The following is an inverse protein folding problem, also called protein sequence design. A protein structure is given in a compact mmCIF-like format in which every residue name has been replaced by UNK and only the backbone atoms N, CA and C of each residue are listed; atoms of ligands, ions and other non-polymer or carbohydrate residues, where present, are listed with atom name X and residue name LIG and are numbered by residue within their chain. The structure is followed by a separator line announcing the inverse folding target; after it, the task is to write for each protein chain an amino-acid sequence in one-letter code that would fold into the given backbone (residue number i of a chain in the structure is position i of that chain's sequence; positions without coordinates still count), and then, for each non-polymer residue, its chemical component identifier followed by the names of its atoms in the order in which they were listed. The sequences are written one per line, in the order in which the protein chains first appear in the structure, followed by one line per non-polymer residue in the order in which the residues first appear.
data_IF_234409858929
#
_entry.id   IF_234409858929
#
_cell.length_a   1.000
_cell.length_b   1.000
_cell.length_c   1.000
_cell.angle_alpha   90.00
_cell.angle_beta   90.00
_cell.angle_gamma   90.00
#
_symmetry.space_group_name_H-M   'P 1'
#
loop_
_entity.id
_entity.type
_entity.pdbx_description
1 polymer ?
#
# COMPACT_ATOMS: atom_id res chain seq x y z
N UNK A 1 -17.03 -18.80 20.19
CA UNK A 1 -15.97 -18.28 19.42
C UNK A 1 -16.09 -16.70 18.78
N UNK A 2 -15.66 -16.24 19.56
CA UNK A 2 -16.07 -14.44 19.40
C UNK A 2 -15.88 -14.10 17.46
N UNK A 3 -17.06 -13.78 16.85
CA UNK A 3 -16.67 -13.92 15.43
C UNK A 3 -16.18 -12.47 14.87
N UNK A 4 -15.13 -13.74 14.02
CA UNK A 4 -13.77 -12.25 13.46
C UNK A 4 -14.76 -11.60 12.06
N UNK A 5 -14.62 -10.67 12.38
CA UNK A 5 -15.27 -9.60 11.18
C UNK A 5 -14.78 -10.25 9.82
N UNK A 6 -16.18 -10.27 9.34
CA UNK A 6 -16.36 -10.51 7.80
C UNK A 6 -16.88 -9.50 7.35
N UNK A 7 -15.99 -8.96 6.56
CA UNK A 7 -16.52 -7.80 5.36
C UNK A 7 -17.60 -8.48 4.49
N UNK A 8 -18.62 -7.73 4.45
CA UNK A 8 -19.89 -8.08 3.65
C UNK A 8 -19.55 -8.33 2.45
N UNK A 9 -18.18 -7.62 1.28
CA UNK A 9 -17.91 -8.02 0.45
C UNK A 9 -18.50 -7.63 -0.79
N UNK A 10 -19.43 -6.26 -0.54
CA UNK A 10 -19.98 -5.61 -1.13
C UNK A 10 -19.13 -4.59 -2.18
N UNK A 11 -19.47 -4.59 -3.53
CA UNK A 11 -18.48 -3.66 -4.23
C UNK A 11 -19.47 -3.50 -5.64
N UNK A 12 -20.29 -2.27 -4.91
CA UNK A 12 -20.58 -1.30 -5.98
C UNK A 12 -20.08 -0.88 -7.28
N UNK A 13 -20.99 -1.29 -8.59
CA UNK A 13 -20.33 -0.78 -9.42
C UNK A 13 -19.91 0.84 -9.72
N UNK A 14 -20.57 1.72 -9.25
CA UNK A 14 -20.26 2.89 -8.87
C UNK A 14 -18.50 3.29 -7.99
N UNK A 15 -18.94 2.31 -6.86
CA UNK A 15 -17.61 1.93 -6.06
C UNK A 15 -16.70 2.27 -6.62
N UNK A 16 -16.53 0.83 -7.22
CA UNK A 16 -15.56 0.06 -8.38
C UNK A 16 -14.99 0.93 -9.44
N UNK A 17 -16.21 1.73 -10.18
CA UNK A 17 -15.84 2.77 -11.47
C UNK A 17 -14.68 4.15 -10.47
N UNK A 18 -15.48 4.14 -9.38
CA UNK A 18 -14.67 5.33 -9.12
C UNK A 18 -13.16 5.18 -8.34
N UNK A 19 -13.22 4.38 -7.58
CA UNK A 19 -11.50 3.54 -7.46
C UNK A 19 -11.22 3.42 -8.45
N UNK A 20 -11.32 2.82 -10.00
CA UNK A 20 -10.99 2.86 -11.15
C UNK A 20 -10.15 4.14 -11.69
N UNK A 21 -11.16 4.89 -11.47
CA UNK A 21 -11.08 6.48 -11.73
C UNK A 21 -9.75 6.84 -11.43
N UNK A 22 -9.70 7.05 -9.88
CA UNK A 22 -8.01 7.43 -9.21
C UNK A 22 -6.88 6.75 -9.38
N UNK A 23 -7.11 5.25 -9.44
CA UNK A 23 -6.36 4.47 -10.01
C UNK A 23 -5.56 4.55 -10.97
N UNK A 24 -6.14 4.18 -12.17
CA UNK A 24 -6.33 5.00 -13.83
C UNK A 24 -5.43 6.42 -13.36
N UNK A 25 -5.80 7.42 -13.35
CA UNK A 25 -5.30 9.05 -13.17
C UNK A 25 -4.18 8.73 -12.26
N UNK A 26 -3.77 8.20 -11.50
CA UNK A 26 -2.55 8.16 -10.72
C UNK A 26 -1.43 7.07 -11.50
N UNK A 27 -1.88 6.10 -12.40
CA UNK A 27 -1.49 5.25 -13.52
C UNK A 27 -0.84 6.38 -13.99
N UNK A 28 -1.30 7.81 -14.81
CA UNK A 28 -0.39 8.21 -15.88
C UNK A 28 0.20 9.10 -15.23
N UNK A 29 0.12 9.96 -14.27
CA UNK A 29 0.58 11.28 -13.48
C UNK A 29 1.84 10.67 -12.92
N UNK A 30 1.72 9.91 -11.92
CA UNK A 30 2.94 9.59 -10.82
C UNK A 30 4.25 8.87 -11.61
N UNK A 31 3.86 7.91 -12.98
CA UNK A 31 5.46 7.69 -13.43
C UNK A 31 6.20 8.86 -13.85
N UNK A 32 5.67 10.01 -14.49
CA UNK A 32 5.92 10.94 -15.06
C UNK A 32 6.81 11.46 -13.75
N UNK A 33 6.32 11.48 -12.35
CA UNK A 33 7.70 12.23 -11.43
C UNK A 33 8.70 11.38 -11.28
N UNK A 34 8.17 9.67 -11.07
CA UNK A 34 9.17 8.81 -11.08
C UNK A 34 10.14 8.88 -12.07
N UNK A 35 10.12 9.08 -13.15
CA UNK A 35 11.37 8.96 -14.47
C UNK A 35 12.15 10.37 -13.97
N UNK A 36 10.85 11.49 -14.09
CA UNK A 36 12.44 12.66 -13.31
C UNK A 36 13.11 12.41 -12.34
N UNK A 37 12.97 11.76 -11.04
CA UNK A 37 13.54 11.78 -9.92
C UNK A 37 14.52 10.30 -10.10
N UNK A 38 14.28 9.34 -11.06
CA UNK A 38 15.38 8.20 -11.40
C UNK A 38 16.68 8.82 -12.38
N UNK A 39 16.06 9.70 -13.21
CA UNK A 39 17.04 10.72 -14.18
C UNK A 39 17.79 11.73 -13.25
N UNK A 40 17.32 12.49 -12.62
CA UNK A 40 18.04 13.09 -11.45
C UNK A 40 19.41 12.53 -10.25
N UNK A 41 19.03 11.35 -10.19
CA UNK A 41 19.95 10.60 -9.26
C UNK A 41 19.82 9.23 -9.58
N UNK A 42 20.85 8.80 -10.72
CA UNK A 42 20.96 7.64 -10.90
C UNK A 42 21.72 6.87 -10.37
N UNK A 43 21.02 6.53 -9.44
CA UNK A 43 21.72 5.79 -8.05
C UNK A 43 20.71 4.39 -7.68
N UNK A 44 21.04 3.35 -7.97
CA UNK A 44 20.55 2.27 -7.78
C UNK A 44 19.74 1.57 -6.67
N UNK A 45 20.25 2.33 -5.32
CA UNK A 45 19.47 2.02 -4.26
C UNK A 45 18.40 3.31 -4.19
N UNK A 46 18.96 4.69 -4.64
CA UNK A 46 17.69 5.26 -4.78
C UNK A 46 16.74 5.27 -5.83
N UNK A 47 16.73 4.50 -6.94
CA UNK A 47 15.60 3.88 -7.83
C UNK A 47 15.14 2.57 -6.87
N UNK A 48 15.78 2.04 -6.58
CA UNK A 48 14.45 1.25 -5.30
C UNK A 48 13.83 2.02 -4.24
N UNK A 49 14.29 2.99 -3.73
CA UNK A 49 13.39 4.05 -2.79
C UNK A 49 12.16 4.41 -4.05
N UNK A 50 12.58 5.05 -4.95
CA UNK A 50 11.90 5.76 -5.65
C UNK A 50 10.31 4.91 -6.23
N UNK A 51 11.23 3.36 -6.36
CA UNK A 51 10.06 2.64 -7.21
C UNK A 51 8.89 1.99 -5.67
N UNK A 52 9.22 1.56 -4.59
CA UNK A 52 8.72 1.40 -3.54
C UNK A 52 8.03 3.05 -3.13
N UNK A 53 7.76 3.97 -3.14
CA UNK A 53 7.33 5.46 -2.99
C UNK A 53 6.00 4.89 -3.84
N UNK A 54 6.80 5.14 -5.44
CA UNK A 54 5.69 5.12 -6.72
C UNK A 54 4.46 4.31 -6.53
N UNK A 55 4.83 2.87 -6.63
CA UNK A 55 3.66 1.66 -5.72
C UNK A 55 3.10 2.23 -4.37
N UNK A 56 3.63 2.77 -3.81
CA UNK A 56 2.85 3.27 -2.20
C UNK A 56 2.15 4.19 -2.43
N UNK A 57 1.81 5.33 -2.94
CA UNK A 57 1.21 7.15 -3.85
C UNK A 57 0.49 6.06 -4.78
N UNK A 58 0.90 5.22 -5.56
CA UNK A 58 -0.36 4.65 -6.40
C UNK A 58 -1.34 4.05 -5.53
N UNK A 59 -0.85 3.28 -4.67
CA UNK A 59 -1.83 2.44 -3.96
C UNK A 59 -2.91 3.42 -2.78
N UNK A 60 -2.22 4.75 -2.46
CA UNK A 60 -2.65 5.30 -1.86
C UNK A 60 -3.92 6.09 -2.58
N UNK A 61 -3.91 6.68 -4.09
CA UNK A 61 -5.11 6.97 -4.45
C UNK A 61 -6.04 6.19 -4.87
N UNK A 62 -5.61 4.32 -4.81
CA UNK A 62 -6.47 3.59 -4.73
C UNK A 62 -7.24 3.36 -3.86
N UNK A 63 -6.56 3.50 -2.00
CA UNK A 63 -7.52 3.51 -1.12
C UNK A 63 -8.22 4.73 -1.39
N UNK A 64 -8.00 5.71 -1.06
CA UNK A 64 -8.90 6.88 -1.67
C UNK A 64 -9.92 6.53 -2.72
N UNK A 65 -9.89 6.14 -3.36
CA UNK A 65 -10.93 5.36 -3.86
C UNK A 65 -11.69 4.57 -2.74
N UNK A 66 -11.23 3.29 -2.89
CA UNK A 66 -12.00 2.57 -2.17
C UNK A 66 -12.54 3.08 -0.88
N UNK A 67 -12.16 4.19 -0.06
CA UNK A 67 -12.97 4.83 0.91
C UNK A 67 -14.06 5.80 0.22
N UNK A 68 -14.06 6.10 -0.74
CA UNK A 68 -15.13 6.70 -1.43
C UNK A 68 -15.96 6.56 -1.68
N UNK A 69 -15.89 5.36 -2.71
CA UNK A 69 -16.47 4.11 -3.30
C UNK A 69 -16.91 2.99 -2.55
N UNK A 70 -16.46 3.03 -0.79
CA UNK A 70 -17.20 1.93 -0.12
C UNK A 70 -17.03 0.67 -0.43
N UNK A 71 -16.07 0.36 -0.87
CA UNK A 71 -15.54 -1.09 -1.44
C UNK A 71 -14.98 -2.23 -0.46
N UNK A 72 -16.15 -2.81 -0.20
CA UNK A 72 -15.47 -3.72 0.95
C UNK A 72 -15.19 -5.73 0.66
N UNK A 73 -14.78 -5.44 -0.81
CA UNK A 73 -14.61 -6.85 -1.21
C UNK A 73 -12.85 -6.67 -0.99
N UNK A 74 -12.08 -7.32 -0.48
CA UNK A 74 -10.50 -7.65 -0.73
C UNK A 74 -10.53 -8.19 -2.04
N UNK A 75 -10.96 -8.66 -2.72
CA UNK A 75 -10.20 -9.49 -3.85
C UNK A 75 -10.46 -8.32 -5.36
N UNK A 76 -11.57 -7.73 -5.11
CA UNK A 76 -11.76 -6.78 -6.11
C UNK A 76 -10.74 -5.41 -5.93
N UNK A 77 -11.08 -4.97 -4.31
CA UNK A 77 -9.85 -3.74 -4.53
C UNK A 77 -8.34 -4.40 -4.72
N UNK A 78 -7.78 -5.66 -4.31
CA UNK A 78 -6.62 -6.05 -5.42
C UNK A 78 -6.33 -6.20 -6.37
N UNK A 79 -7.16 -6.47 -7.04
CA UNK A 79 -7.53 -6.85 -8.30
C UNK A 79 -7.69 -5.36 -8.83
N UNK A 80 -8.25 -4.58 -8.62
CA UNK A 80 -8.09 -2.59 -9.22
C UNK A 80 -6.45 -2.39 -8.85
N UNK A 81 -5.64 -3.20 -7.76
CA UNK A 81 -4.25 -2.65 -7.49
C UNK A 81 -3.44 -3.33 -8.23
N UNK A 82 -3.77 -4.65 -8.49
CA UNK A 82 -2.74 -4.86 -9.57
C UNK A 82 -2.91 -4.32 -10.84
N UNK A 83 -4.01 -4.25 -11.64
CA UNK A 83 -4.31 -3.55 -12.90
C UNK A 83 -4.05 -2.32 -12.90
N UNK A 84 -4.02 -1.84 -11.75
CA UNK A 84 -3.60 -0.08 -11.90
C UNK A 84 -1.87 -0.35 -11.62
N UNK A 85 -1.31 -0.89 -10.86
CA UNK A 85 0.42 -0.76 -11.07
C UNK A 85 0.76 -1.73 -12.17
N UNK A 86 0.41 -3.09 -12.91
CA UNK A 86 0.66 -2.59 -14.06
C UNK A 86 0.56 -1.85 -14.93
N UNK A 87 -0.60 -1.13 -15.33
CA UNK A 87 -0.91 -0.09 -16.27
C UNK A 87 0.25 0.83 -15.57
N UNK A 88 0.45 1.33 -14.27
CA UNK A 88 1.23 2.52 -14.07
C UNK A 88 2.86 1.65 -13.97
N UNK A 89 3.50 0.53 -14.02
CA UNK A 89 4.49 -0.21 -14.63
C UNK A 89 5.06 0.41 -15.93
N UNK A 90 3.97 -0.46 -16.75
CA UNK A 90 3.53 0.05 -18.07
C UNK A 90 3.74 1.29 -19.06
N UNK A 91 2.85 2.06 -18.32
CA UNK A 91 3.57 4.01 -18.73
C UNK A 91 4.51 4.28 -18.08
N UNK A 92 5.32 3.79 -17.08
CA UNK A 92 6.59 4.20 -17.03
C UNK A 92 7.85 3.46 -17.91
N UNK A 93 7.04 2.62 -18.82
CA UNK A 93 8.52 2.12 -19.58
C UNK A 93 8.15 3.24 -20.98
N UNK A 94 6.91 2.99 -21.22
CA UNK A 94 6.60 4.67 -22.42
C UNK A 94 7.04 5.88 -21.91
N UNK A 95 7.12 5.94 -20.95
CA UNK A 95 7.54 7.47 -20.44
C UNK A 95 9.29 7.59 -21.16
N UNK A 96 9.84 6.28 -20.28
CA UNK A 96 11.27 6.57 -20.35
C UNK A 96 11.55 6.37 -21.99
N UNK A 97 10.81 5.43 -22.71
CA UNK A 97 11.35 5.56 -23.69
C UNK A 97 10.96 6.93 -24.66
N UNK A 98 9.81 7.42 -24.56
CA UNK A 98 10.03 8.73 -25.30
C UNK A 98 10.78 9.99 -25.08
N UNK A 99 11.11 9.61 -23.68
CA UNK A 99 12.18 10.57 -23.34
C UNK A 99 13.36 10.14 -23.34
N UNK A 100 14.41 8.88 -23.58
CA UNK A 100 15.05 8.37 -23.88
C UNK A 100 15.32 8.45 -24.81
N UNK A 101 14.50 8.69 -26.73
CA UNK A 101 14.81 9.52 -27.42
C UNK A 101 14.37 10.38 -28.12
N UNK A 102 13.87 11.15 -27.43
CA UNK A 102 13.52 12.75 -27.44
C UNK A 102 15.01 13.21 -28.37
N UNK A 103 14.60 14.26 -28.87
CA UNK A 103 15.62 14.93 -30.12
C UNK A 103 16.15 15.77 -28.87
N UNK A 104 15.68 16.43 -28.04
CA UNK A 104 16.53 17.10 -27.10
C UNK A 104 17.08 16.80 -25.83
N UNK A 105 16.63 15.10 -25.64
CA UNK A 105 17.01 14.53 -24.90
C UNK A 105 16.21 14.54 -23.13
N UNK A 106 16.61 14.55 -21.98
CA UNK A 106 15.65 14.45 -20.80
C UNK A 106 16.11 16.23 -20.86
N UNK A 107 15.26 17.14 -20.60
CA UNK A 107 15.49 18.68 -20.57
C UNK A 107 14.32 19.45 -20.11
N UNK A 108 13.76 20.10 -18.94
CA UNK A 108 12.96 20.70 -18.40
C UNK A 108 12.50 22.03 -19.50
N UNK A 109 13.51 22.39 -20.16
CA UNK A 109 13.54 23.76 -21.66
C UNK A 109 12.67 23.26 -23.04
N UNK A 110 11.97 22.72 -22.30
CA UNK A 110 10.21 22.09 -23.45
C UNK A 110 9.54 23.79 -23.91
N UNK A 111 9.07 23.44 -25.22
CA UNK A 111 8.52 24.74 -25.66
C UNK A 111 7.22 23.82 -25.96
N UNK A 112 6.04 24.60 -26.54
CA UNK A 112 4.65 23.83 -26.76
C UNK A 112 4.57 23.21 -27.98
N UNK A 113 5.24 23.07 -28.82
CA UNK A 113 5.90 22.21 -30.07
C UNK A 113 6.41 20.94 -29.45
N UNK A 114 7.38 21.32 -28.39
CA UNK A 114 7.78 19.80 -28.10
C UNK A 114 7.02 19.30 -27.18
N UNK A 115 6.31 19.38 -26.75
CA UNK A 115 5.52 18.80 -25.89
C UNK A 115 3.98 18.14 -26.57
N UNK A 116 3.81 18.65 -27.83
CA UNK A 116 2.65 18.24 -28.73
C UNK A 116 3.58 17.13 -29.32
N UNK A 117 5.09 16.96 -29.42
CA UNK A 117 5.61 15.74 -30.03
C UNK A 117 5.59 15.06 -28.80
N UNK A 118 6.57 14.93 -27.96
CA UNK A 118 6.45 13.94 -26.92
C UNK A 118 5.03 13.72 -26.58
N UNK A 119 3.65 13.78 -26.73
CA UNK A 119 2.98 13.57 -26.27
C UNK A 119 2.10 12.72 -27.76
N UNK A 120 2.93 13.07 -28.55
CA UNK A 120 2.52 11.95 -29.81
C UNK A 120 2.97 10.84 -29.33
N UNK A 121 4.35 11.03 -29.42
CA UNK A 121 5.16 9.70 -29.59
C UNK A 121 4.76 8.92 -28.29
N UNK A 122 4.50 9.63 -27.53
CA UNK A 122 3.84 8.87 -25.69
C UNK A 122 2.33 7.87 -26.46
N UNK A 123 1.16 8.59 -26.96
CA UNK A 123 0.28 7.78 -28.17
C UNK A 123 0.47 6.81 -28.51
N UNK A 124 1.42 7.18 -29.73
CA UNK A 124 1.98 6.44 -30.47
C UNK A 124 2.58 4.74 -29.41
N UNK A 125 3.20 5.03 -29.30
CA UNK A 125 4.16 3.66 -28.31
C UNK A 125 3.38 2.84 -27.00
N UNK A 126 2.37 3.99 -26.93
CA UNK A 126 1.25 3.36 -25.43
C UNK A 126 0.48 2.61 -26.20
N UNK A 127 0.18 3.00 -27.30
CA UNK A 127 -1.04 2.11 -28.57
C UNK A 127 -0.41 1.31 -29.08
N UNK A 128 0.67 0.98 -28.97
CA UNK A 128 1.38 -0.49 -29.92
C UNK A 128 2.62 -0.79 -29.31
N UNK A 129 2.09 -1.56 -28.10
CA UNK A 129 3.06 -2.07 -27.09
C UNK A 129 4.30 -3.27 -27.86
N UNK A 130 4.00 -3.71 -28.83
CA UNK A 130 4.87 -4.85 -29.66
C UNK A 130 6.21 -4.37 -30.49
N UNK A 131 5.68 -2.52 -30.16
CA UNK A 131 7.10 -1.33 -30.89
C UNK A 131 7.33 -1.43 -29.25
N UNK A 132 6.88 -1.11 -28.35
CA UNK A 132 7.61 -0.92 -27.01
C UNK A 132 8.52 -2.11 -26.57
N UNK A 133 8.18 -3.09 -26.74
CA UNK A 133 8.67 -4.42 -26.06
C UNK A 133 10.33 -4.42 -27.25
N UNK A 134 10.19 -4.46 -28.54
CA UNK A 134 11.54 -4.51 -28.96
C UNK A 134 11.95 -3.38 -29.10
N UNK A 135 12.02 -2.28 -28.67
CA UNK A 135 12.73 -0.72 -27.79
C UNK A 135 13.43 -0.99 -26.82
N UNK A 136 12.64 -1.94 -25.83
CA UNK A 136 13.01 -2.49 -24.55
C UNK A 136 14.44 -3.62 -24.44
N UNK A 137 13.95 -4.34 -25.80
CA UNK A 137 14.89 -5.52 -26.00
C UNK A 137 16.24 -4.90 -26.70
N UNK A 138 15.90 -4.20 -27.49
CA UNK A 138 17.12 -2.78 -28.04
C UNK A 138 18.07 -2.15 -26.83
N UNK A 139 17.35 -1.44 -26.04
CA UNK A 139 17.78 -0.83 -24.63
C UNK A 139 18.24 -2.21 -23.81
N UNK A 140 17.88 -2.99 -23.77
CA UNK A 140 18.98 -4.10 -23.10
C UNK A 140 20.18 -4.61 -23.40
N UNK A 141 20.01 -4.75 -25.12
CA UNK A 141 21.46 -5.49 -25.91
C UNK A 141 22.56 -4.00 -25.73
N UNK A 142 22.07 -2.84 -25.45
CA UNK A 142 23.12 -1.77 -25.14
C UNK A 142 23.57 -1.47 -24.28
N UNK A 143 22.41 -1.83 -23.27
CA UNK A 143 22.34 -1.24 -21.80
C UNK A 143 22.17 0.04 -21.81
N UNK A 144 21.44 0.30 -20.55
CA UNK A 144 21.14 1.54 -20.07
C UNK A 144 21.44 2.74 -18.93
N UNK A 145 22.42 1.78 -18.32
CA UNK A 145 22.95 2.59 -16.97
C UNK A 145 24.47 2.20 -16.79
N UNK A 146 25.57 2.78 -16.38
CA UNK A 146 26.72 2.00 -15.67
C UNK A 146 26.91 1.50 -14.25
N UNK A 147 27.21 0.80 -13.77
CA UNK A 147 27.51 0.70 -11.99
C UNK A 147 29.43 1.41 -12.09
N UNK A 148 29.35 2.33 -11.33
CA UNK A 148 30.38 2.47 -10.97
C UNK A 148 31.74 1.59 -10.42
N UNK A 149 32.90 1.70 -12.13
CA UNK A 149 33.87 1.15 -11.90
C UNK A 149 33.70 -0.36 -12.97
N UNK A 150 32.49 -0.29 -13.73
CA UNK A 150 31.92 -0.90 -14.57
C UNK A 150 31.83 -1.12 -16.17
N UNK A 151 31.53 -1.75 -16.58
CA UNK A 151 30.47 -1.81 -18.06
C UNK A 151 29.19 -1.35 -18.07
N UNK A 152 28.76 -1.04 -18.91
CA UNK A 152 26.97 -0.64 -19.36
C UNK A 152 26.81 -2.01 -18.77
N UNK A 153 25.43 -1.77 -17.73
CA UNK A 153 24.94 -3.15 -17.75
C UNK A 153 23.56 -2.99 -18.95
N UNK A 154 23.68 -4.68 -19.11
CA UNK A 154 23.32 -5.04 -20.17
C UNK A 154 22.50 -6.42 -20.22
N UNK A 155 22.12 -7.02 -21.35
CA UNK A 155 21.79 -8.31 -21.09
C UNK A 155 21.02 -8.84 -20.08
N UNK A 156 20.89 -10.21 -19.26
CA UNK A 156 20.16 -10.55 -18.57
C UNK A 156 20.21 -9.89 -16.79
N UNK A 157 21.57 -9.20 -16.30
CA UNK A 157 21.47 -9.01 -15.58
C UNK A 157 20.69 -7.55 -15.41
N UNK A 158 20.23 -6.50 -16.47
CA UNK A 158 19.48 -5.96 -16.37
C UNK A 158 18.00 -6.47 -16.46
N UNK A 159 17.74 -7.24 -17.04
CA UNK A 159 16.37 -7.74 -17.19
C UNK A 159 15.92 -8.09 -15.62
N UNK A 160 16.80 -8.66 -14.92
CA UNK A 160 16.82 -8.98 -13.16
C UNK A 160 16.45 -7.49 -12.56
N UNK A 161 17.37 -6.23 -13.15
CA UNK A 161 17.13 -4.96 -11.98
C UNK A 161 15.54 -4.67 -12.39
N UNK A 162 15.13 -4.61 -13.76
CA UNK A 162 13.66 -4.50 -14.23
C UNK A 162 12.89 -5.09 -13.83
N UNK A 163 12.80 -6.49 -13.59
CA UNK A 163 12.20 -7.20 -13.43
C UNK A 163 11.60 -7.10 -11.70
N UNK A 164 12.76 -6.86 -10.31
CA UNK A 164 13.14 -6.40 -9.32
C UNK A 164 12.06 -5.00 -9.47
N UNK A 165 12.70 -3.97 -10.27
CA UNK A 165 11.17 -2.91 -10.06
C UNK A 165 10.48 -3.23 -10.00
N UNK A 166 9.45 -4.02 -11.13
CA UNK A 166 8.63 -5.03 -11.02
C UNK A 166 7.84 -5.15 -9.99
N UNK A 167 8.65 -6.31 -9.35
CA UNK A 167 8.44 -6.58 -8.00
C UNK A 167 8.42 -5.83 -6.78
N UNK A 168 9.13 -4.94 -7.15
CA UNK A 168 9.05 -3.34 -5.56
C UNK A 168 7.81 -2.72 -5.97
N UNK A 169 7.17 -2.03 -6.86
CA UNK A 169 6.32 -1.48 -7.07
C UNK A 169 4.61 -2.19 -6.96
N UNK A 170 4.63 -3.61 -7.25
CA UNK A 170 3.41 -4.75 -7.20
C UNK A 170 3.31 -5.09 -5.91
N UNK A 171 4.55 -5.03 -5.20
CA UNK A 171 4.46 -5.67 -3.83
C UNK A 171 3.89 -4.40 -2.62
N UNK A 172 4.78 -3.22 -2.62
CA UNK A 172 4.21 -2.21 -2.35
C UNK A 172 2.98 -1.62 -2.56
N UNK A 173 2.29 -1.81 -3.85
CA UNK A 173 1.58 -1.65 -4.24
C UNK A 173 0.06 -2.41 -3.69
N UNK A 174 -0.14 -4.00 -3.70
CA UNK A 174 -0.72 -5.00 -2.87
C UNK A 174 -0.43 -4.41 -1.34
N UNK A 175 0.75 -4.69 -1.20
CA UNK A 175 0.43 -4.57 0.62
C UNK A 175 0.09 -3.18 1.28
N UNK A 176 0.32 -2.21 0.35
CA UNK A 176 -0.49 -1.02 1.12
C UNK A 176 -1.78 -0.69 0.88
N UNK A 177 -2.34 -1.08 -0.30
CA UNK A 177 -4.06 -1.32 -0.66
C UNK A 177 -4.67 -2.58 0.48
N UNK A 178 -3.74 -3.67 0.64
CA UNK A 178 -4.25 -4.80 1.29
C UNK A 178 -4.58 -4.27 2.88
N UNK A 179 -3.30 -3.15 3.33
CA UNK A 179 -3.82 -3.13 4.85
C UNK A 179 -4.11 -1.30 4.97
N UNK A 180 -5.08 -0.84 4.00
CA UNK A 180 -5.03 0.66 4.60
C UNK A 180 -6.30 0.73 4.32
N UNK A 181 -7.61 1.57 3.19
CA UNK A 181 -8.70 1.10 3.64
C UNK A 181 -9.52 -0.04 4.22
N UNK A 182 -9.35 -1.02 3.05
CA UNK A 182 -9.76 -2.40 3.18
C UNK A 182 -9.91 -2.87 4.32
N UNK A 183 -8.87 -2.76 5.22
CA UNK A 183 -8.42 -3.28 6.32
C UNK A 183 -9.18 -2.72 7.58
N UNK A 184 -10.05 -1.66 7.34
CA UNK A 184 -10.53 -0.96 8.41
C UNK A 184 -12.74 -1.55 8.37
N UNK A 185 -13.06 -2.07 9.36
CA UNK A 185 -14.14 -2.68 9.62
C UNK A 185 -15.48 -1.47 8.77
N UNK A 186 -16.60 -1.78 8.24
CA UNK A 186 -17.28 -1.07 8.23
C UNK A 186 -18.58 -0.82 8.63
N UNK A 187 -19.24 0.04 8.68
CA UNK A 187 -20.90 -0.02 9.62
C UNK A 187 -21.89 0.14 8.54
N UNK A 188 -22.24 -1.32 8.87
CA UNK A 188 -23.65 -1.30 7.73
C UNK A 188 -24.49 -0.25 8.15
N UNK A 189 -24.77 0.02 9.38
CA UNK A 189 -25.70 0.77 9.91
C UNK A 189 -25.75 2.81 9.54
N UNK A 190 -24.58 2.88 9.53
CA UNK A 190 -23.77 4.11 9.71
C UNK A 190 -23.48 4.66 7.85
N UNK A 191 -23.67 3.30 7.16
CA UNK A 191 -22.78 3.38 6.11
C UNK A 191 -22.05 4.03 5.65
N UNK A 192 -20.58 3.59 6.79
CA UNK A 192 -19.28 4.51 6.64
C UNK A 192 -18.35 3.58 7.22
N UNK A 193 -16.99 3.71 7.17
CA UNK A 193 -15.97 3.18 7.67
C UNK A 193 -15.97 3.66 8.98
N UNK A 194 -15.77 2.17 9.81
CA UNK A 194 -14.84 2.65 11.14
C UNK A 194 -14.19 3.34 11.72
N UNK A 195 -14.44 4.26 12.64
CA UNK A 195 -13.48 5.29 13.27
C UNK A 195 -12.71 4.28 14.34
N UNK A 196 -11.16 4.57 14.10
CA UNK A 196 -10.21 3.73 14.87
C UNK A 196 -9.67 4.93 16.38
N UNK A 197 -10.78 4.06 17.29
CA UNK A 197 -10.05 5.55 18.68
C UNK A 197 -8.92 5.85 18.89
N UNK A 198 -8.66 6.76 19.50
CA UNK A 198 -7.19 7.37 19.16
C UNK A 198 -6.69 6.91 20.82
N UNK A 199 -7.55 6.71 21.39
CA UNK A 199 -7.06 6.44 22.77
C UNK A 199 -7.06 5.08 22.83
N UNK A 200 -5.51 3.99 22.91
CA UNK A 200 -5.47 2.56 23.02
C UNK A 200 -5.24 2.25 24.35
N UNK A 201 -6.22 1.05 24.99
CA UNK A 201 -6.65 0.67 25.87
C UNK A 201 -5.15 -0.57 25.96
N UNK A 202 -4.40 0.04 27.47
CA UNK A 202 -3.13 -1.05 28.00
C UNK A 202 -4.12 -2.20 28.74
N UNK A 203 -3.92 -3.07 28.61
CA UNK A 203 -3.99 -4.28 29.34
C UNK A 203 -3.40 -5.21 29.49
N UNK A 204 -3.39 -6.39 30.82
CA UNK A 204 -2.43 -7.42 31.06
C UNK A 204 -2.09 -8.43 29.71
N UNK A 205 -0.76 -8.47 29.81
CA UNK A 205 -0.58 -9.33 28.57
C UNK A 205 -1.38 -10.67 28.13
N UNK A 206 -1.74 -11.15 27.16
CA UNK A 206 -2.15 -12.53 27.18
C UNK A 206 -1.51 -13.75 27.05
N UNK A 207 -1.17 -14.29 27.69
CA UNK A 207 -0.51 -15.67 27.70
C UNK A 207 -1.12 -16.49 26.51
N UNK A 208 -2.39 -17.24 27.19
CA UNK A 208 -3.30 -18.07 26.09
C UNK A 208 -4.20 -17.45 25.53
N UNK A 209 -4.29 -17.21 24.16
CA UNK A 209 -5.06 -16.74 23.35
C UNK A 209 -6.61 -17.46 23.35
N UNK A 210 -6.94 -18.98 23.92
CA UNK A 210 -7.98 -19.50 23.76
C UNK A 210 -8.90 -19.07 25.05
N UNK A 211 -8.08 -18.90 26.16
CA UNK A 211 -8.85 -19.12 27.18
C UNK A 211 -9.16 -17.10 27.42
N UNK A 212 -8.56 -16.49 26.33
CA UNK A 212 -8.72 -14.58 26.38
C UNK A 212 -10.35 -14.83 25.25
N UNK A 213 -10.27 -15.49 24.33
CA UNK A 213 -11.24 -15.45 23.12
C UNK A 213 -12.69 -16.15 24.35
N UNK A 214 -12.28 -17.03 24.84
CA UNK A 214 -13.45 -17.47 25.70
C UNK A 214 -13.91 -17.05 26.78
N UNK A 215 -13.18 -15.83 27.21
CA UNK A 215 -13.28 -15.04 28.02
C UNK A 215 -14.46 -13.63 27.26
N UNK A 216 -13.47 -13.29 26.22
CA UNK A 216 -14.99 -12.24 25.60
C UNK A 216 -16.24 -12.69 24.64
N UNK A 217 -16.01 -14.61 24.77
CA UNK A 217 -17.53 -14.70 24.52
C UNK A 217 -18.47 -15.05 25.46
N UNK A 218 -18.10 -14.67 26.63
CA UNK A 218 -18.58 -14.53 27.50
C UNK A 218 -19.35 -13.36 28.20
N UNK A 219 -18.67 -12.48 27.55
CA UNK A 219 -18.82 -11.04 27.90
C UNK A 219 -18.09 -10.37 28.95
N UNK A 220 -16.94 -10.97 29.05
CA UNK A 220 -15.91 -10.88 29.83
C UNK A 220 -15.32 -9.12 29.68
N UNK A 221 -15.94 -8.23 28.95
CA UNK A 221 -15.50 -6.96 28.64
C UNK A 221 -14.52 -6.36 29.29
N UNK A 222 -14.87 -6.17 30.60
CA UNK A 222 -13.96 -5.50 31.64
C UNK A 222 -12.57 -5.86 31.81
N UNK A 223 -12.21 -7.35 31.09
CA UNK A 223 -10.53 -7.24 30.16
C UNK A 223 -10.49 -6.82 29.36
N UNK A 224 -10.41 -5.56 28.66
CA UNK A 224 -10.30 -4.84 27.86
C UNK A 224 -10.61 -3.54 27.92
N UNK A 225 -10.83 -3.22 29.47
CA UNK A 225 -10.34 -1.72 29.87
C UNK A 225 -9.15 -1.32 30.57
N UNK A 226 -8.79 -0.24 29.87
CA UNK A 226 -7.61 0.08 30.19
C UNK A 226 -7.41 0.23 31.57
N UNK A 227 -6.05 -0.78 31.87
CA UNK A 227 -5.14 -0.68 33.13
C UNK A 227 -4.13 0.33 33.69
N UNK A 228 -4.33 1.38 34.45
CA UNK A 228 -3.39 2.58 34.64
C UNK A 228 -2.41 2.15 35.29
N UNK A 229 -2.39 0.53 35.95
CA UNK A 229 -1.50 0.30 36.91
C UNK A 229 -0.06 -0.67 35.93
N UNK A 230 -0.27 -1.01 34.70
CA UNK A 230 0.38 -1.37 33.71
C UNK A 230 0.85 -0.46 32.51
N UNK A 231 1.05 1.13 32.99
CA UNK A 231 2.07 1.94 32.34
C UNK A 231 3.06 1.63 31.75
N UNK A 232 3.93 0.88 32.61
CA UNK A 232 5.32 0.79 33.27
C UNK A 232 5.67 -0.33 33.04
N UNK A 233 4.43 -1.51 32.80
CA UNK A 233 5.04 -2.84 32.67
C UNK A 233 6.46 -3.53 31.45
N UNK A 234 6.69 -4.52 31.36
CA UNK A 234 7.42 -4.25 30.48
C UNK A 234 7.19 -5.26 29.26
N UNK A 235 5.49 -6.48 29.87
CA UNK A 235 4.88 -6.64 28.76
C UNK A 235 3.75 -6.39 29.46
N UNK A 236 2.61 -6.15 28.05
CA UNK A 236 1.24 -5.86 27.94
C UNK A 236 0.74 -6.03 26.82
N UNK A 237 -0.78 -5.87 26.77
CA UNK A 237 -1.08 -6.23 25.27
C UNK A 237 -2.18 -4.69 24.87
N UNK A 238 -1.92 -4.14 23.64
CA UNK A 238 -2.83 -2.63 23.59
C UNK A 238 -4.09 -3.18 22.96
N UNK A 239 -5.17 -2.88 22.87
CA UNK A 239 -6.32 -2.85 22.67
C UNK A 239 -6.80 -1.69 21.77
N UNK A 240 -6.86 -1.62 20.73
CA UNK A 240 -7.73 -1.41 19.57
C UNK A 240 -8.62 -1.14 18.70
N UNK A 241 -9.60 0.00 19.62
CA UNK A 241 -11.19 -0.41 19.15
C UNK A 241 -11.25 0.33 18.04
N UNK A 242 -12.10 0.05 16.77
CA UNK A 242 -13.10 0.61 16.04
C UNK A 242 -14.55 0.62 16.44
N UNK A 243 -14.79 1.65 16.14
CA UNK A 243 -16.54 2.21 16.38
C UNK A 243 -16.87 3.30 15.76
N UNK A 244 -18.42 3.12 15.25
CA UNK A 244 -19.34 4.36 14.72
C UNK A 244 -20.21 4.85 15.80
N UNK A 245 -20.30 6.01 16.04
CA UNK A 245 -21.50 6.44 16.45
C UNK A 245 -23.17 5.94 16.39
N UNK A 246 -23.58 5.24 17.21
CA UNK A 246 -24.90 4.57 17.51
C UNK A 246 -24.76 3.26 17.13
N UNK A 247 -24.06 2.89 16.24
CA UNK A 247 -23.56 1.23 15.69
C UNK A 247 -23.11 0.58 18.14
N UNK A 248 -23.98 -0.44 17.65
CA UNK A 248 -23.96 -0.94 18.56
C UNK A 248 -22.30 -2.23 18.40
N UNK A 249 -22.05 -2.53 17.30
CA UNK A 249 -21.17 -3.24 17.13
C UNK A 249 -19.78 -2.69 17.21
N UNK A 250 -19.05 -2.86 17.89
CA UNK A 250 -17.53 -2.31 18.07
C UNK A 250 -16.60 -3.79 17.57
N UNK A 251 -15.13 -3.27 16.90
CA UNK A 251 -14.14 -4.18 16.56
C UNK A 251 -13.30 -4.04 17.43
N UNK A 252 -12.18 -5.30 17.62
CA UNK A 252 -11.34 -4.75 18.61
C UNK A 252 -10.44 -5.61 17.86
N UNK A 253 -8.95 -5.13 17.91
CA UNK A 253 -7.76 -5.94 17.62
C UNK A 253 -6.73 -5.58 19.06
N UNK A 254 -6.44 -7.03 19.63
CA UNK A 254 -5.32 -7.39 20.70
C UNK A 254 -4.27 -7.54 20.13
N UNK A 255 -2.95 -6.82 20.89
CA UNK A 255 -2.06 -6.56 20.04
C UNK A 255 -0.92 -7.28 21.13
N UNK A 256 -0.17 -7.82 21.81
CA UNK A 256 0.63 -8.18 22.66
C UNK A 256 2.12 -7.37 22.68
N UNK A 257 2.37 -6.45 23.39
CA UNK A 257 3.87 -6.00 23.20
C UNK A 257 4.73 -6.40 24.23
N UNK A 258 5.79 -7.03 23.97
CA UNK A 258 6.92 -7.46 24.64
C UNK A 258 8.20 -6.25 24.56
N UNK A 259 8.20 -5.53 25.69
CA UNK A 259 9.22 -4.81 25.74
C UNK A 259 10.88 -5.00 25.84
N UNK A 260 11.88 -5.24 24.56
CA UNK A 260 13.13 -5.52 24.73
C UNK A 260 14.11 -4.37 25.31
N UNK A 261 14.76 -4.42 26.47
CA UNK A 261 15.57 -3.21 26.78
C UNK A 261 17.06 -4.38 26.02
N UNK A 262 17.74 -3.04 25.31
CA UNK A 262 19.32 -3.43 24.51
C UNK A 262 20.26 -2.79 26.02
N UNK A 263 21.40 -3.47 25.53
CA UNK A 263 22.11 -3.26 26.65
C UNK A 263 22.74 -1.74 26.71
N UNK A 264 21.95 -1.06 26.05
CA UNK A 264 21.98 0.27 26.28
C UNK A 264 20.93 1.38 26.59
N UNK A 265 20.19 0.28 27.80
CA UNK A 265 18.47 1.19 27.40
C UNK A 265 17.78 1.54 27.08
N UNK A 266 17.86 1.29 25.82
CA UNK A 266 16.89 1.48 24.38
C UNK A 266 15.81 0.78 24.45
N UNK A 267 14.34 0.97 24.72
CA UNK A 267 13.48 -0.02 24.85
C UNK A 267 13.54 -0.53 23.06
N UNK A 268 13.17 -1.39 22.57
CA UNK A 268 12.40 -1.84 21.40
C UNK A 268 11.08 -2.77 21.69
N UNK A 269 9.75 -2.46 21.12
CA UNK A 269 8.49 -3.10 21.65
C UNK A 269 8.54 -4.06 20.19
N UNK A 270 8.55 -5.41 20.36
CA UNK A 270 8.29 -6.45 19.62
C UNK A 270 6.62 -6.80 20.20
N UNK A 271 5.69 -6.27 18.61
CA UNK A 271 4.23 -6.55 18.59
C UNK A 271 3.70 -7.69 17.72
N UNK A 272 3.06 -8.42 18.69
CA UNK A 272 2.29 -9.92 18.12
C UNK A 272 0.92 -9.34 18.12
N UNK A 273 0.21 -9.29 16.70
CA UNK A 273 -0.89 -9.34 16.82
C UNK A 273 -1.53 -11.09 17.29
N UNK A 274 -1.96 -10.68 18.10
CA UNK A 274 -3.17 -11.82 18.96
C UNK A 274 -4.57 -11.87 17.85
N UNK A 275 -5.52 -11.25 18.22
CA UNK A 275 -6.66 -11.49 17.57
C UNK A 275 -6.94 -9.94 16.79
N UNK A 276 -7.21 -10.11 15.92
CA UNK A 276 -7.48 -9.31 14.51
C UNK A 276 -9.34 -8.95 14.25
N UNK A 277 -10.06 -8.07 14.62
CA UNK A 277 -11.13 -7.56 14.45
C UNK A 277 -12.35 -8.46 14.95
N UNK A 278 -12.38 -8.67 16.51
CA UNK A 278 -13.21 -9.47 17.20
C UNK A 278 -14.72 -8.82 17.23
N UNK A 279 -15.93 -9.17 16.59
CA UNK A 279 -16.76 -7.99 16.74
C UNK A 279 -17.42 -8.32 18.65
N UNK A 280 -17.74 -7.29 19.21
CA UNK A 280 -18.31 -7.15 20.26
C UNK A 280 -19.80 -5.98 19.98
N UNK A 281 -20.45 -6.44 20.69
CA UNK A 281 -22.02 -6.04 20.72
C UNK A 281 -22.20 -5.77 22.08
N UNK A 282 -22.64 -4.00 21.90
CA UNK A 282 -23.12 -3.70 22.89
C UNK A 282 -22.17 -3.30 23.95
N UNK A 283 -20.72 -3.44 23.84
CA UNK A 283 -19.74 -3.58 24.83
C UNK A 283 -19.60 -2.12 24.99
N UNK A 284 -19.27 -2.20 26.63
CA UNK A 284 -19.31 -0.94 27.19
C UNK A 284 -17.26 -0.49 27.76
N UNK A 285 -17.03 -0.31 26.26
CA UNK A 285 -15.53 -0.53 26.34
C UNK A 285 -14.90 1.26 25.73
#
# INVERSE_FOLDING_TARGET
MGEKYISSGVASPSGVLKTVLFGILASFILPIIYIVLVRLIPNIWFNAICALMFGMFLAYFIDLGIKIGKIRNFKIAIGIAVFCGLLAFYNQWVLFDVLAYSSKGFTFKLTGADLKILLGDFFFLFSHPGILFKEIMYLNEVGTFRIEGSSTVSGFLLWIIWFGELLVIMLSVIFTVGNGQIAIPFSEQNDSWMTRRKFIHRINYVEDKDTFLTAIDRKEYDLLKHNEEIVDAQNFAEVVIFESPGDPAKYVNVINVINNVDKKGKITPKKKNLVTRIQLLNANI
#
